data_IF_604720842951
#
_entry.id   IF_604720842951
#
_cell.length_a   1.000
_cell.length_b   1.000
_cell.length_c   1.000
_cell.angle_alpha   90.00
_cell.angle_beta   90.00
_cell.angle_gamma   90.00
#
_symmetry.space_group_name_H-M   'P 1'
#
loop_
_entity.id
_entity.type
_entity.pdbx_description
1 polymer ?
#
# COMPACT_ATOMS: atom_id res chain seq x y z
N UNK A 1 -2.20 -0.18 -32.83
CA UNK A 1 -3.63 0.16 -31.80
C UNK A 1 -2.40 0.73 -30.50
N UNK A 2 -3.02 2.05 -29.82
CA UNK A 2 -2.72 1.86 -28.05
C UNK A 2 -3.05 1.33 -27.59
N UNK A 3 -2.58 0.88 -26.29
CA UNK A 3 -3.12 0.42 -25.16
C UNK A 3 -2.63 1.27 -24.19
N UNK A 4 -3.60 1.55 -22.90
CA UNK A 4 -3.80 2.32 -22.08
C UNK A 4 -4.05 2.01 -20.45
N UNK A 5 -2.99 1.59 -19.75
CA UNK A 5 -3.46 1.31 -18.46
C UNK A 5 -3.83 2.63 -17.37
N UNK A 6 -4.95 2.81 -16.80
CA UNK A 6 -5.37 4.01 -16.16
C UNK A 6 -5.74 2.83 -15.05
N UNK A 7 -4.72 3.30 -13.54
CA UNK A 7 -5.16 2.38 -12.39
C UNK A 7 -5.57 3.92 -11.62
N UNK A 8 -6.85 3.59 -10.97
CA UNK A 8 -7.41 4.66 -9.31
C UNK A 8 -7.36 3.90 -8.75
N UNK A 9 -6.39 4.41 -7.70
CA UNK A 9 -6.30 4.45 -5.91
C UNK A 9 -7.11 5.62 -5.27
N UNK A 10 -7.56 4.84 -4.47
CA UNK A 10 -8.81 5.80 -3.85
C UNK A 10 -8.89 5.13 -2.24
N UNK A 11 -8.90 5.68 -1.25
CA UNK A 11 -9.21 5.45 0.02
C UNK A 11 -10.45 6.17 0.60
N UNK A 12 -11.12 6.17 1.65
CA UNK A 12 -11.81 7.04 2.24
C UNK A 12 -11.44 7.13 3.29
N UNK A 13 -11.47 8.22 4.10
CA UNK A 13 -11.13 8.94 4.99
C UNK A 13 -11.16 8.07 6.53
N UNK A 14 -9.93 7.11 6.57
CA UNK A 14 -10.24 6.05 7.63
C UNK A 14 -8.91 6.38 8.99
N UNK A 15 -7.97 7.31 9.00
CA UNK A 15 -7.21 8.20 9.96
C UNK A 15 -8.49 8.55 11.21
N UNK A 16 -7.80 7.51 12.40
CA UNK A 16 -8.26 8.13 13.46
C UNK A 16 -10.21 7.93 13.23
N UNK A 17 -10.48 6.70 12.55
CA UNK A 17 -12.22 6.52 12.67
C UNK A 17 -11.80 4.97 12.48
N UNK A 18 -11.37 4.53 13.87
CA UNK A 18 -11.33 2.88 14.05
C UNK A 18 -10.11 1.94 13.87
N UNK A 19 -9.75 1.12 13.56
CA UNK A 19 -8.83 0.54 13.43
C UNK A 19 -9.43 -1.30 12.38
N UNK A 20 -10.38 -1.22 12.72
CA UNK A 20 -10.52 -3.12 12.47
C UNK A 20 -12.29 -3.11 12.24
N UNK A 21 -13.43 -3.81 11.60
CA UNK A 21 -12.98 -4.13 10.25
C UNK A 21 -12.65 -3.08 9.45
N UNK A 22 -13.01 -1.78 9.89
CA UNK A 22 -13.22 -0.93 8.61
C UNK A 22 -12.84 0.29 9.19
N UNK A 23 -10.80 0.58 8.74
CA UNK A 23 -10.54 1.61 9.30
C UNK A 23 -8.96 1.51 8.61
N UNK A 24 -8.05 2.10 9.97
CA UNK A 24 -6.81 2.73 9.59
C UNK A 24 -5.93 1.44 9.00
N UNK A 25 -6.78 -0.05 9.28
CA UNK A 25 -5.74 -1.61 9.09
C UNK A 25 -6.04 -1.34 7.71
N UNK A 26 -7.17 -1.60 7.06
CA UNK A 26 -7.35 -1.32 5.62
C UNK A 26 -6.47 -0.63 4.51
N UNK A 27 -6.83 1.09 5.40
CA UNK A 27 -5.34 1.71 4.42
C UNK A 27 -4.25 1.09 4.83
N UNK A 28 -3.43 0.28 6.00
CA UNK A 28 -2.41 -0.18 5.97
C UNK A 28 -2.14 -1.84 4.92
N UNK A 29 -3.14 -2.60 4.85
CA UNK A 29 -3.18 -3.35 4.06
C UNK A 29 -2.96 -3.22 2.40
N UNK A 30 -3.57 -2.07 1.94
CA UNK A 30 -3.79 -1.40 0.56
C UNK A 30 -2.00 -0.96 0.19
N UNK A 31 -1.94 -0.69 1.52
CA UNK A 31 0.08 -0.06 1.74
C UNK A 31 0.62 -1.00 1.28
N UNK A 32 0.37 -2.02 2.05
CA UNK A 32 1.29 -3.23 2.23
C UNK A 32 1.30 -4.06 0.61
N UNK A 33 0.29 -4.11 0.24
CA UNK A 33 -0.30 -5.39 -0.73
C UNK A 33 -0.32 -4.70 -2.03
N UNK A 34 -0.63 -3.33 -1.87
CA UNK A 34 -1.02 -2.68 -3.64
C UNK A 34 0.15 -1.56 -3.60
N UNK A 35 0.63 -0.61 -2.80
CA UNK A 35 1.02 0.44 -3.12
C UNK A 35 2.62 0.13 -3.06
N UNK A 36 2.83 0.08 -2.17
CA UNK A 36 4.39 -0.77 -2.28
C UNK A 36 5.01 -1.68 -3.27
N UNK A 37 3.95 -2.77 -3.67
CA UNK A 37 4.53 -3.72 -4.59
C UNK A 37 4.62 -2.77 -5.93
N UNK A 38 3.62 -1.97 -6.25
CA UNK A 38 3.55 -1.44 -7.20
C UNK A 38 4.88 -0.24 -7.44
N UNK A 39 4.95 0.25 -6.63
CA UNK A 39 6.09 1.36 -6.79
C UNK A 39 7.43 0.65 -7.09
N UNK A 40 7.67 -0.76 -6.17
CA UNK A 40 8.70 -1.42 -6.63
C UNK A 40 8.99 -2.18 -7.55
N UNK A 41 7.77 -1.96 -8.69
CA UNK A 41 7.41 -2.81 -10.09
C UNK A 41 7.86 -1.56 -10.92
N UNK A 42 7.43 -0.18 -10.73
CA UNK A 42 7.83 1.07 -11.29
C UNK A 42 9.17 1.30 -11.75
N UNK A 43 9.64 0.85 -9.89
CA UNK A 43 11.02 1.09 -10.22
C UNK A 43 11.92 0.42 -10.69
N UNK A 44 11.56 -1.15 -11.05
CA UNK A 44 12.42 -1.93 -11.34
C UNK A 44 11.91 -1.82 -13.20
N UNK A 45 10.87 -1.49 -13.55
CA UNK A 45 10.81 -1.06 -15.20
C UNK A 45 11.66 -0.03 -15.54
N UNK A 46 11.88 1.25 -14.78
CA UNK A 46 12.61 2.22 -14.94
C UNK A 46 14.18 1.91 -14.70
N UNK A 47 14.59 1.32 -13.61
CA UNK A 47 16.43 0.85 -13.44
C UNK A 47 16.80 -0.19 -14.68
N UNK A 48 15.50 -1.28 -15.36
CA UNK A 48 16.17 -2.11 -16.39
C UNK A 48 16.00 -1.32 -17.72
N UNK A 49 15.38 -0.04 -17.48
CA UNK A 49 15.00 0.78 -18.97
C UNK A 49 13.95 0.34 -19.98
N UNK A 50 12.39 -0.32 -19.33
CA UNK A 50 11.70 -0.86 -19.76
C UNK A 50 10.50 0.59 -20.27
N UNK A 51 10.41 0.61 -21.16
CA UNK A 51 9.82 1.77 -21.72
C UNK A 51 7.59 0.99 -21.87
N UNK A 52 7.25 1.49 -20.43
CA UNK A 52 6.10 0.70 -20.21
C UNK A 52 5.29 1.78 -19.54
N UNK A 53 4.86 2.75 -20.23
CA UNK A 53 4.32 3.97 -19.03
C UNK A 53 2.81 4.01 -18.58
N UNK A 54 2.61 4.19 -17.65
CA UNK A 54 1.25 3.94 -17.10
C UNK A 54 0.19 5.64 -16.67
N UNK A 55 -0.85 5.32 -16.26
CA UNK A 55 -1.46 6.68 -15.63
C UNK A 55 -2.13 6.36 -14.39
N UNK A 56 -1.62 6.69 -12.79
CA UNK A 56 -2.17 6.68 -11.97
C UNK A 56 -2.69 7.92 -11.36
N UNK A 57 -4.29 7.71 -11.00
CA UNK A 57 -5.35 8.30 -10.67
C UNK A 57 -4.97 8.27 -8.91
N UNK A 58 -4.49 9.16 -7.91
CA UNK A 58 -4.75 8.95 -6.76
C UNK A 58 -5.54 10.45 -6.26
N UNK A 59 -6.36 9.63 -5.68
CA UNK A 59 -7.61 10.72 -4.72
C UNK A 59 -6.67 11.84 -4.04
N UNK A 60 -7.22 12.60 -3.84
CA UNK A 60 -6.79 13.96 -2.92
C UNK A 60 -6.51 13.20 -1.16
N UNK A 61 -8.13 12.97 -0.88
CA UNK A 61 -7.78 12.51 0.31
C UNK A 61 -6.75 11.35 0.90
N UNK A 62 -6.45 10.52 -0.63
CA UNK A 62 -5.63 9.25 -0.50
C UNK A 62 -4.45 9.94 0.07
N UNK A 63 -3.78 10.81 -0.59
CA UNK A 63 -2.60 11.35 -0.61
C UNK A 63 -2.43 12.44 0.60
N UNK A 64 -3.67 12.99 1.08
CA UNK A 64 -3.07 13.46 2.54
C UNK A 64 -3.66 11.99 3.29
N UNK A 65 -3.51 10.82 3.47
CA UNK A 65 -3.54 10.59 4.89
C UNK A 65 -2.49 9.49 4.60
N UNK A 66 -1.79 9.23 3.40
CA UNK A 66 -0.33 8.30 3.10
C UNK A 66 0.93 9.60 3.59
N UNK A 67 0.32 10.91 3.48
CA UNK A 67 1.40 11.97 4.02
C UNK A 67 1.21 12.42 5.96
N UNK A 68 0.47 11.90 6.00
CA UNK A 68 0.27 11.73 7.22
C UNK A 68 1.05 10.93 8.56
N UNK A 69 1.88 12.05 9.41
CA UNK A 69 2.89 11.30 10.31
C UNK A 69 2.30 10.24 11.02
N UNK A 70 0.96 10.26 11.60
CA UNK A 70 0.46 9.19 12.25
C UNK A 70 0.09 8.06 11.62
N UNK A 71 -0.04 7.90 10.71
CA UNK A 71 -0.67 7.20 9.27
C UNK A 71 0.91 6.32 9.20
N UNK A 72 1.78 6.62 8.83
CA UNK A 72 3.02 6.73 8.07
C UNK A 72 3.61 5.36 9.97
N UNK A 73 3.39 6.18 11.09
CA UNK A 73 4.12 5.45 12.22
C UNK A 73 3.32 4.36 11.99
N UNK A 74 1.86 4.17 12.07
CA UNK A 74 0.57 3.46 12.35
C UNK A 74 0.85 2.15 11.21
N UNK A 75 1.42 2.47 10.20
CA UNK A 75 1.86 0.81 8.63
C UNK A 75 3.06 0.41 9.49
N UNK A 76 4.22 1.17 10.35
CA UNK A 76 5.41 0.57 10.73
C UNK A 76 5.00 -0.49 11.36
N UNK A 77 4.61 -0.19 12.60
CA UNK A 77 3.75 -1.05 13.74
C UNK A 77 3.00 -1.95 12.90
N UNK A 78 2.01 -1.57 12.12
CA UNK A 78 0.90 -2.52 11.33
C UNK A 78 2.10 -3.89 10.71
N UNK A 79 3.46 -3.19 10.11
CA UNK A 79 4.30 -4.20 9.42
C UNK A 79 4.99 -5.46 10.11
N UNK A 80 5.25 -4.60 11.16
CA UNK A 80 6.42 -4.99 12.28
C UNK A 80 5.17 -6.71 12.84
N UNK A 81 3.95 -6.26 13.31
CA UNK A 81 3.19 -6.90 14.03
C UNK A 81 2.37 -8.01 12.58
N UNK A 82 2.48 -8.30 11.05
CA UNK A 82 2.47 -8.93 10.81
C UNK A 82 3.54 -10.06 10.14
N UNK A 83 4.77 -9.38 10.62
CA UNK A 83 5.91 -9.69 10.19
C UNK A 83 6.30 -10.75 11.38
N UNK A 84 5.84 -10.40 12.65
CA UNK A 84 5.89 -11.29 14.00
C UNK A 84 5.48 -12.26 13.41
N UNK A 85 3.54 -12.74 13.72
CA UNK A 85 2.86 -13.07 13.14
C UNK A 85 2.96 -14.36 12.10
N UNK A 86 3.66 -13.70 11.07
CA UNK A 86 3.95 -14.43 9.62
C UNK A 86 5.50 -15.64 10.19
N UNK A 87 6.39 -15.34 11.00
CA UNK A 87 7.63 -15.93 11.88
C UNK A 87 7.08 -17.32 12.91
N UNK A 88 5.85 -16.33 13.54
CA UNK A 88 4.96 -17.56 14.65
C UNK A 88 4.77 -18.51 13.66
N UNK A 89 3.59 -17.75 12.90
CA UNK A 89 2.67 -19.20 11.72
C UNK A 89 3.83 -20.11 11.25
N UNK A 90 5.57 -19.58 10.64
CA UNK A 90 6.49 -20.46 10.00
C UNK A 90 6.83 -21.42 11.28
N UNK A 91 6.94 -21.40 12.35
CA UNK A 91 6.97 -22.33 13.70
C UNK A 91 6.04 -23.26 13.48
N UNK A 92 4.58 -22.73 13.63
CA UNK A 92 3.78 -23.18 13.79
C UNK A 92 3.36 -24.62 12.86
N UNK A 93 3.61 -23.85 11.46
CA UNK A 93 3.07 -25.00 10.05
C UNK A 93 4.82 -25.56 9.62
N UNK A 94 5.68 -25.40 10.24
CA UNK A 94 6.77 -26.37 9.67
C UNK A 94 6.45 -27.92 9.86
#
# INVERSE_FOLDING_TARGET
MKFVLVLHAHMPYVRAHGVWPFGEETLYEVMAETYLPLARALDRLWSDGVPAPITLGLTPILLEQLADPDVRAGFVRYAEDRLERARADLERYR
#
